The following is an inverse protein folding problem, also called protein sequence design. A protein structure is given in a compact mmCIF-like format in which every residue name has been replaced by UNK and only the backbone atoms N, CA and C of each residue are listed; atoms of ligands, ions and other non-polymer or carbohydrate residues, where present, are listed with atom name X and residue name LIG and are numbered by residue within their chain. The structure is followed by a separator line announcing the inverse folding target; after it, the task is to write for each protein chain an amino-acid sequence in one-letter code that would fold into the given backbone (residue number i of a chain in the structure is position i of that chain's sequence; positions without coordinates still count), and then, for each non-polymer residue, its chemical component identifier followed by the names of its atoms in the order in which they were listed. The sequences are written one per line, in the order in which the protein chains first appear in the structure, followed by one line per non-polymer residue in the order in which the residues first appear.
data_IF_983353944110
#
_entry.id   IF_983353944110
#
_cell.length_a   1.000
_cell.length_b   1.000
_cell.length_c   1.000
_cell.angle_alpha   90.00
_cell.angle_beta   90.00
_cell.angle_gamma   90.00
#
_symmetry.space_group_name_H-M   'P 1'
#
loop_
_entity.id
_entity.type
_entity.pdbx_description
1 polymer ?
#
# COMPACT_ATOMS: atom_id res chain seq x y z
N UNK A 1 -68.32 -36.49 -22.26
CA UNK A 1 -67.98 -37.17 -21.37
C UNK A 1 -66.42 -37.13 -21.93
N UNK A 2 -65.85 -36.12 -22.19
CA UNK A 2 -64.14 -36.30 -22.87
C UNK A 2 -63.65 -34.86 -22.40
N UNK A 3 -64.28 -33.78 -22.62
CA UNK A 3 -63.75 -32.40 -22.07
C UNK A 3 -63.05 -32.57 -20.95
N UNK A 4 -63.68 -32.84 -19.84
CA UNK A 4 -63.51 -32.88 -18.26
C UNK A 4 -62.26 -33.38 -18.16
N UNK A 5 -61.93 -34.77 -18.73
CA UNK A 5 -60.93 -35.11 -18.44
C UNK A 5 -59.29 -34.69 -18.70
N UNK A 6 -59.40 -33.89 -20.06
CA UNK A 6 -58.30 -33.11 -20.77
C UNK A 6 -58.09 -31.96 -19.98
N UNK A 7 -58.83 -31.50 -19.11
CA UNK A 7 -58.46 -30.16 -18.44
C UNK A 7 -57.65 -30.55 -17.06
N UNK A 8 -58.25 -31.83 -16.66
CA UNK A 8 -57.55 -32.17 -15.06
C UNK A 8 -56.08 -32.29 -15.08
N UNK A 9 -55.18 -32.95 -16.33
CA UNK A 9 -53.88 -33.71 -16.70
C UNK A 9 -52.86 -31.89 -17.24
N UNK A 10 -54.07 -31.31 -17.84
CA UNK A 10 -53.17 -30.00 -18.39
C UNK A 10 -53.45 -29.04 -16.66
N UNK A 11 -53.64 -29.41 -15.99
CA UNK A 11 -53.64 -28.31 -14.81
C UNK A 11 -52.67 -29.39 -13.41
N UNK A 12 -52.76 -30.46 -13.89
CA UNK A 12 -51.29 -31.05 -12.55
C UNK A 12 -50.17 -30.53 -13.55
N UNK A 13 -49.93 -31.15 -14.77
CA UNK A 13 -48.63 -30.28 -15.35
C UNK A 13 -48.38 -29.24 -15.21
N UNK A 14 -49.14 -28.05 -15.44
CA UNK A 14 -48.80 -26.75 -14.40
C UNK A 14 -48.57 -26.91 -12.96
N UNK A 15 -49.27 -27.84 -12.22
CA UNK A 15 -48.10 -27.87 -11.06
C UNK A 15 -47.20 -28.14 -10.40
N UNK A 16 -47.05 -29.49 -11.56
CA UNK A 16 -45.34 -30.00 -11.45
C UNK A 16 -44.47 -28.92 -12.19
N UNK A 17 -44.76 -28.03 -13.39
CA UNK A 17 -44.11 -26.97 -13.73
C UNK A 17 -43.70 -26.07 -12.49
N UNK A 18 -44.71 -25.10 -12.11
CA UNK A 18 -44.33 -24.35 -11.16
C UNK A 18 -43.76 -25.02 -9.71
N UNK A 19 -43.99 -26.04 -9.34
CA UNK A 19 -42.56 -27.18 -8.51
C UNK A 19 -41.22 -26.63 -8.85
N UNK A 20 -41.04 -27.35 -10.11
CA UNK A 20 -39.63 -27.52 -10.49
C UNK A 20 -38.77 -26.39 -10.74
N UNK A 21 -39.41 -25.20 -10.67
CA UNK A 21 -38.98 -23.90 -11.67
C UNK A 21 -38.27 -22.88 -10.45
N UNK A 22 -38.72 -23.22 -8.98
CA UNK A 22 -38.25 -22.55 -7.67
C UNK A 22 -36.77 -22.77 -7.55
N UNK A 23 -36.35 -23.77 -7.64
CA UNK A 23 -34.86 -24.31 -7.72
C UNK A 23 -33.84 -24.02 -8.11
N UNK A 24 -33.97 -23.12 -9.12
CA UNK A 24 -33.12 -22.73 -10.03
C UNK A 24 -32.67 -21.17 -10.40
N UNK A 25 -32.80 -20.11 -9.08
CA UNK A 25 -31.97 -18.93 -8.99
C UNK A 25 -31.76 -18.49 -7.09
N UNK A 26 -31.11 -19.91 -7.51
CA UNK A 26 -29.56 -19.35 -6.34
C UNK A 26 -28.54 -18.71 -7.14
N UNK A 27 -29.22 -17.26 -7.04
CA UNK A 27 -27.84 -16.18 -7.51
C UNK A 27 -27.00 -16.41 -6.66
N UNK A 28 -25.42 -17.01 -6.98
CA UNK A 28 -24.34 -17.06 -6.08
C UNK A 28 -24.55 -15.22 -5.95
N UNK A 29 -25.00 -14.63 -4.75
CA UNK A 29 -24.21 -13.31 -4.32
C UNK A 29 -22.97 -13.92 -4.19
N UNK A 30 -21.75 -13.35 -5.33
CA UNK A 30 -20.57 -13.65 -5.24
C UNK A 30 -20.91 -11.97 -4.48
N UNK A 31 -19.94 -12.75 -3.22
CA UNK A 31 -19.38 -12.02 -2.72
C UNK A 31 -18.03 -11.66 -2.91
N UNK A 32 -18.57 -10.11 -3.39
CA UNK A 32 -17.30 -9.49 -3.98
C UNK A 32 -16.29 -9.13 -3.23
N UNK A 33 -15.18 -9.75 -3.20
CA UNK A 33 -14.44 -9.36 -2.00
C UNK A 33 -13.30 -8.10 -2.58
N UNK A 34 -14.15 -7.48 -1.53
CA UNK A 34 -13.46 -6.07 -1.66
C UNK A 34 -12.42 -6.12 -1.78
N UNK A 35 -11.44 -5.94 -2.97
CA UNK A 35 -10.06 -5.30 -2.98
C UNK A 35 -9.46 -4.59 -2.18
N UNK A 36 -8.90 -4.90 -0.86
CA UNK A 36 -8.52 -4.49 -0.20
C UNK A 36 -7.11 -3.88 -0.43
N UNK A 37 -6.41 -2.34 -0.44
CA UNK A 37 -5.15 -1.75 -0.77
C UNK A 37 -4.22 -2.41 0.10
N UNK A 38 -3.15 -2.89 -0.77
CA UNK A 38 -2.44 -3.80 0.43
C UNK A 38 -0.92 -2.72 0.82
N UNK A 39 -0.40 -2.78 1.43
CA UNK A 39 0.63 -1.89 1.64
C UNK A 39 1.80 -2.05 2.11
N UNK A 40 3.36 -2.40 1.22
CA UNK A 40 4.25 -2.09 1.90
C UNK A 40 5.24 -1.32 2.79
N UNK A 41 5.47 -1.68 4.21
CA UNK A 41 5.59 -0.19 4.70
C UNK A 41 6.82 -0.67 5.33
N UNK A 42 7.74 1.29 5.68
CA UNK A 42 8.91 1.32 6.14
C UNK A 42 8.51 2.66 6.84
N UNK A 43 8.41 2.64 8.02
CA UNK A 43 7.97 3.38 8.90
C UNK A 43 9.11 3.40 10.22
N UNK A 44 9.75 4.85 9.64
CA UNK A 44 10.52 5.59 11.19
C UNK A 44 10.23 5.78 12.23
N UNK A 45 10.54 5.72 13.67
CA UNK A 45 10.45 6.27 14.37
C UNK A 45 9.99 7.65 14.69
N UNK A 46 10.90 8.22 13.70
CA UNK A 46 11.11 9.78 13.34
C UNK A 46 11.78 9.64 12.21
N UNK A 47 11.19 11.44 11.60
CA UNK A 47 11.18 11.64 10.70
C UNK A 47 12.21 13.12 10.38
N UNK A 48 12.38 13.54 11.51
CA UNK A 48 12.83 14.66 11.51
C UNK A 48 13.93 14.75 12.95
N UNK A 49 15.09 14.10 12.59
CA UNK A 49 16.26 13.74 13.89
C UNK A 49 17.00 15.56 14.23
N UNK A 50 16.86 15.87 15.07
CA UNK A 50 17.55 17.19 15.48
C UNK A 50 18.81 16.59 16.53
N UNK A 51 19.65 17.68 16.69
CA UNK A 51 20.58 17.36 17.30
C UNK A 51 20.71 16.92 18.63
N UNK A 52 19.53 17.59 19.74
CA UNK A 52 19.59 17.03 21.26
C UNK A 52 18.41 15.90 20.96
N UNK A 53 18.00 15.09 19.89
CA UNK A 53 17.20 14.20 19.91
C UNK A 53 17.88 13.07 20.18
N UNK A 54 17.16 11.85 20.07
CA UNK A 54 18.06 10.13 20.04
C UNK A 54 18.64 9.97 18.57
N UNK A 55 19.55 9.85 18.53
CA UNK A 55 20.01 9.38 17.39
C UNK A 55 19.93 8.08 16.61
N UNK A 56 19.60 7.22 17.27
CA UNK A 56 19.05 6.08 16.97
C UNK A 56 17.66 6.02 16.53
N UNK A 57 17.17 6.07 15.01
CA UNK A 57 15.85 5.87 14.76
C UNK A 57 15.71 4.60 14.30
N UNK A 58 14.73 3.90 15.29
CA UNK A 58 13.98 2.23 14.52
C UNK A 58 13.17 2.11 13.03
N UNK A 59 13.35 1.65 12.60
CA UNK A 59 12.65 1.57 11.27
C UNK A 59 11.74 0.54 11.14
N UNK A 60 10.68 -0.23 11.20
CA UNK A 60 9.80 -1.17 11.25
C UNK A 60 9.28 -1.27 9.77
N UNK A 61 9.15 -2.46 9.10
CA UNK A 61 8.83 -3.03 8.56
C UNK A 61 7.96 -4.03 8.17
N UNK A 62 6.84 -3.45 7.21
CA UNK A 62 4.97 -4.90 7.15
C UNK A 62 4.37 -4.68 6.06
N UNK A 63 3.88 -5.70 6.24
CA UNK A 63 2.67 -5.62 4.73
C UNK A 63 1.63 -5.65 5.55
N UNK A 64 0.74 -4.75 5.09
CA UNK A 64 -0.79 -4.40 6.13
C UNK A 64 -1.51 -3.97 4.93
N UNK A 65 -2.71 -3.99 5.35
CA UNK A 65 -3.92 -2.81 5.76
C UNK A 65 -4.04 -1.96 6.57
N UNK A 66 -3.27 -0.76 6.44
CA UNK A 66 -3.02 -0.16 7.10
C UNK A 66 -3.86 0.82 8.21
N UNK A 67 -5.24 0.85 7.51
CA UNK A 67 -6.75 1.43 8.43
C UNK A 67 -7.31 0.77 8.69
N UNK A 68 -7.31 -0.65 8.57
CA UNK A 68 -7.73 -1.71 9.24
C UNK A 68 -6.86 -2.05 10.14
N UNK A 69 -5.81 -2.29 10.09
CA UNK A 69 -4.61 -2.76 10.87
C UNK A 69 -5.10 -4.16 11.29
N UNK A 70 -4.69 -4.60 9.80
CA UNK A 70 -4.90 -6.02 9.55
C UNK A 70 -3.38 -6.58 8.78
N UNK A 71 -2.71 -6.91 9.37
CA UNK A 71 -1.62 -7.21 9.08
C UNK A 71 -1.25 -8.57 8.17
N UNK A 72 -0.09 -8.32 7.41
CA UNK A 72 0.12 -9.91 6.37
C UNK A 72 1.33 -10.36 6.79
N UNK A 73 1.68 -11.33 5.99
CA UNK A 73 2.74 -12.01 6.31
C UNK A 73 3.92 -10.92 5.38
N UNK A 74 4.99 -10.89 6.05
CA UNK A 74 6.11 -10.19 5.50
C UNK A 74 7.61 -10.95 5.79
N UNK A 75 7.21 -12.23 4.34
CA UNK A 75 9.19 -12.73 4.84
C UNK A 75 10.35 -11.60 4.51
N UNK A 76 11.27 -12.49 4.71
CA UNK A 76 12.71 -11.80 4.67
C UNK A 76 12.57 -10.93 3.22
N UNK A 77 12.78 -9.24 3.32
CA UNK A 77 12.71 -8.51 1.88
C UNK A 77 14.09 -9.25 1.24
N UNK A 78 14.06 -9.44 -0.21
CA UNK A 78 14.82 -8.92 -1.25
C UNK A 78 16.21 -8.28 -1.12
N UNK A 79 15.77 -7.00 -0.95
CA UNK A 79 16.50 -5.89 -0.47
C UNK A 79 16.32 -4.85 0.70
N UNK A 80 16.98 -4.82 1.69
CA UNK A 80 16.30 -3.18 2.68
C UNK A 80 17.25 -2.65 2.55
N UNK A 81 17.80 -1.39 2.62
CA UNK A 81 18.65 -0.60 2.57
C UNK A 81 18.61 1.33 2.84
N UNK A 82 19.58 1.84 3.40
CA UNK A 82 19.13 3.29 3.04
C UNK A 82 19.74 4.09 2.30
N UNK A 83 19.69 4.75 1.15
CA UNK A 83 20.28 5.77 0.56
C UNK A 83 20.89 6.74 1.39
N UNK A 84 22.39 7.31 1.45
CA UNK A 84 22.42 8.64 1.66
C UNK A 84 23.57 9.14 1.13
N UNK A 85 23.49 10.31 0.84
CA UNK A 85 24.52 11.21 0.01
C UNK A 85 25.18 10.41 -1.44
N UNK A 86 24.44 9.66 -1.63
CA UNK A 86 24.06 8.88 -3.31
C UNK A 86 24.52 7.68 -2.82
N UNK A 87 25.21 6.63 -2.10
CA UNK A 87 25.43 5.54 -1.44
C UNK A 87 24.53 4.80 -1.48
N UNK A 88 24.26 4.16 -1.82
CA UNK A 88 23.25 2.37 -0.96
C UNK A 88 23.99 1.77 0.31
N UNK A 89 24.10 2.03 1.33
CA UNK A 89 24.39 1.29 2.24
C UNK A 89 23.19 0.27 2.45
N UNK A 90 23.23 -1.66 2.20
CA UNK A 90 22.67 -2.11 2.78
C UNK A 90 22.29 -3.16 3.60
N UNK A 91 21.07 -2.54 5.04
CA UNK A 91 20.95 -3.04 6.26
C UNK A 91 19.99 -4.21 6.07
N UNK A 92 19.96 -5.24 5.30
CA UNK A 92 19.65 -6.53 5.09
C UNK A 92 19.91 -7.81 6.37
N UNK A 93 21.28 -7.48 6.67
CA UNK A 93 21.85 -8.20 7.29
C UNK A 93 21.30 -7.73 8.83
N UNK A 94 21.01 -6.21 9.05
CA UNK A 94 20.81 -6.17 10.46
C UNK A 94 19.54 -6.42 11.19
N UNK A 95 18.14 -6.67 10.02
CA UNK A 95 16.82 -6.88 10.25
C UNK A 95 16.98 -8.18 11.51
N UNK A 96 16.14 -7.58 12.75
CA UNK A 96 16.07 -8.64 13.42
C UNK A 96 14.25 -8.94 13.11
N UNK A 97 13.77 -9.71 13.57
CA UNK A 97 12.23 -10.04 13.34
C UNK A 97 11.62 -9.66 14.33
N UNK A 98 10.41 -9.53 14.24
CA UNK A 98 9.62 -8.96 14.91
C UNK A 98 7.78 -8.95 14.31
N UNK A 99 6.68 -8.51 15.73
CA UNK A 99 5.44 -8.68 15.16
C UNK A 99 5.23 -7.35 14.78
N UNK A 100 4.28 -7.39 13.82
CA UNK A 100 3.14 -6.16 13.24
C UNK A 100 1.96 -6.95 13.26
N UNK A 101 0.85 -5.91 13.80
CA UNK A 101 -0.31 -6.75 13.66
C UNK A 101 -0.64 -8.19 13.11
N UNK A 102 0.07 -9.01 14.68
CA UNK A 102 0.26 -10.02 14.62
C UNK A 102 0.98 -11.11 13.59
N UNK A 103 1.57 -10.35 12.32
CA UNK A 103 2.44 -11.24 11.41
C UNK A 103 3.75 -11.31 11.42
N UNK A 104 4.71 -11.50 10.89
CA UNK A 104 5.95 -11.29 10.82
C UNK A 104 6.34 -10.45 9.99
N UNK A 105 7.08 -9.31 10.84
CA UNK A 105 7.45 -8.14 10.26
C UNK A 105 9.25 -8.09 10.64
N UNK A 106 9.70 -6.78 10.39
CA UNK A 106 11.31 -6.86 10.39
C UNK A 106 11.74 -5.37 11.34
N UNK A 107 12.48 -5.24 12.01
CA UNK A 107 12.97 -4.07 12.38
C UNK A 107 14.37 -3.64 12.02
N UNK A 108 15.30 -2.41 12.08
CA UNK A 108 16.47 -2.47 12.30
C UNK A 108 16.42 -1.12 12.91
N UNK A 109 17.68 -0.81 14.08
CA UNK A 109 18.37 0.21 14.96
C UNK A 109 19.00 1.22 14.05
N UNK A 110 18.92 1.72 13.44
CA UNK A 110 19.75 3.02 12.61
C UNK A 110 20.22 3.93 13.14
N UNK A 111 21.52 3.79 13.62
CA UNK A 111 22.47 5.15 13.90
C UNK A 111 22.55 6.52 13.55
N UNK A 112 21.84 7.24 13.15
CA UNK A 112 21.89 8.61 12.38
C UNK A 112 23.24 9.22 13.08
N UNK A 113 24.36 9.57 12.31
CA UNK A 113 25.82 10.12 12.11
C UNK A 113 26.09 11.51 11.82
N UNK A 114 25.18 11.54 10.68
CA UNK A 114 25.70 12.73 9.84
C UNK A 114 24.53 13.40 9.76
N UNK A 115 24.32 15.11 9.52
CA UNK A 115 23.51 15.50 8.76
C UNK A 115 23.14 15.14 7.39
N UNK A 116 22.29 15.04 6.99
CA UNK A 116 21.28 14.76 5.82
C UNK A 116 20.42 13.90 5.09
N UNK A 117 19.78 13.86 4.39
CA UNK A 117 18.90 12.82 4.21
C UNK A 117 19.20 11.51 4.01
N UNK A 118 18.34 10.81 4.71
CA UNK A 118 18.66 9.30 4.50
C UNK A 118 16.95 8.67 4.24
N UNK A 119 16.95 7.96 2.88
CA UNK A 119 16.28 7.16 2.21
C UNK A 119 15.97 5.83 2.24
N UNK A 120 15.19 5.42 3.39
CA UNK A 120 15.17 3.75 3.68
C UNK A 120 14.01 3.15 2.82
N UNK A 121 14.29 2.13 2.35
CA UNK A 121 13.85 1.57 0.93
C UNK A 121 13.46 -0.11 1.09
N UNK A 122 12.60 -0.93 0.96
CA UNK A 122 12.58 -2.02 0.78
C UNK A 122 12.07 -2.52 -0.56
N UNK A 123 12.52 -3.65 -0.73
CA UNK A 123 12.07 -4.49 -1.80
C UNK A 123 11.18 -5.56 -1.06
N UNK A 124 10.45 -6.04 -1.12
CA UNK A 124 10.24 -7.52 -1.05
C UNK A 124 10.50 -8.26 -1.34
N UNK A 125 10.18 -9.61 -0.77
CA UNK A 125 9.96 -10.62 -1.77
C UNK A 125 8.58 -10.69 -2.53
N UNK A 126 7.93 -11.37 -3.86
CA UNK A 126 6.69 -11.18 -4.36
C UNK A 126 5.72 -12.13 -3.25
N UNK A 127 4.38 -11.12 -2.78
CA UNK A 127 3.77 -12.37 -2.21
C UNK A 127 2.59 -12.27 -2.76
N UNK A 128 2.28 -13.34 -2.55
CA UNK A 128 1.08 -14.66 -3.42
C UNK A 128 -0.63 -13.73 -2.71
N UNK A 129 -0.95 -13.16 -3.78
CA UNK A 129 -2.69 -12.75 -2.77
C UNK A 129 -3.64 -13.22 -3.88
N UNK A 130 -3.88 -14.34 -3.21
CA UNK A 130 -5.40 -15.66 -3.53
C UNK A 130 -6.28 -14.43 -3.90
N UNK A 131 -6.97 -13.74 -3.47
CA UNK A 131 -8.43 -13.40 -3.73
C UNK A 131 -7.87 -12.24 -4.90
N UNK A 132 -6.97 -11.79 -5.57
CA UNK A 132 -6.11 -11.06 -6.74
C UNK A 132 -5.96 -12.06 -8.01
N UNK A 133 -5.83 -13.35 -7.43
CA UNK A 133 -4.78 -14.25 -8.50
C UNK A 133 -3.75 -13.45 -8.93
N UNK A 134 -2.56 -12.89 -8.16
CA UNK A 134 -1.87 -12.12 -8.63
C UNK A 134 -0.42 -12.33 -7.58
N UNK A 135 0.66 -11.79 -7.97
CA UNK A 135 1.64 -11.45 -6.71
C UNK A 135 1.81 -10.13 -7.10
N UNK A 136 2.07 -9.80 -5.64
CA UNK A 136 2.14 -8.37 -5.13
C UNK A 136 3.93 -7.78 -5.11
N UNK A 137 4.48 -6.55 -5.25
CA UNK A 137 6.16 -6.01 -5.29
C UNK A 137 5.65 -5.38 -5.12
N UNK A 138 5.49 -4.39 -3.54
CA UNK A 138 5.51 -3.03 -3.52
C UNK A 138 7.29 -2.21 -3.18
N UNK A 139 7.69 -1.86 -3.83
CA UNK A 139 8.61 -1.33 -4.03
C UNK A 139 8.82 0.22 -2.54
N UNK A 140 9.22 0.18 -1.49
CA UNK A 140 8.61 1.09 -0.63
C UNK A 140 9.69 1.84 0.01
N UNK A 141 9.27 3.27 -0.16
CA UNK A 141 10.20 4.24 0.63
C UNK A 141 9.74 5.18 1.51
N UNK A 142 10.68 5.90 2.38
CA UNK A 142 10.47 6.66 3.30
C UNK A 142 11.88 7.07 3.67
N UNK A 143 11.65 8.80 3.81
CA UNK A 143 12.68 9.93 3.93
C UNK A 143 12.80 10.47 5.21
N UNK A 144 13.72 10.25 5.84
CA UNK A 144 14.27 10.83 7.06
C UNK A 144 15.07 11.88 6.72
N UNK A 145 15.02 13.46 7.49
CA UNK A 145 16.18 14.58 7.58
C UNK A 145 17.02 14.11 8.93
N UNK A 146 18.51 14.77 8.68
CA UNK A 146 19.07 14.93 10.20
C UNK A 146 19.63 15.97 10.17
N UNK A 147 19.55 16.87 11.16
CA UNK A 147 20.17 17.62 12.08
C UNK A 147 20.42 18.94 11.31
N UNK A 148 19.46 19.31 10.19
CA UNK A 148 18.97 20.54 9.56
C UNK A 148 19.57 20.36 8.24
N UNK A 149 19.99 19.38 7.70
CA UNK A 149 20.15 19.18 6.68
C UNK A 149 19.01 18.55 5.24
N UNK A 150 18.33 19.59 4.52
CA UNK A 150 17.57 19.20 3.72
C UNK A 150 18.09 19.30 2.24
N UNK A 151 19.10 18.57 1.64
CA UNK A 151 19.81 18.78 0.05
C UNK A 151 19.18 17.56 -0.25
N UNK A 152 18.60 16.99 -1.43
CA UNK A 152 18.17 15.71 -1.95
C UNK A 152 17.69 15.16 -1.67
N UNK A 153 16.42 15.53 -1.13
CA UNK A 153 15.23 14.64 -0.57
C UNK A 153 14.44 14.62 -1.64
N UNK A 154 14.45 14.92 -2.94
CA UNK A 154 13.84 15.16 -4.14
C UNK A 154 14.83 14.05 -5.56
N UNK A 155 15.21 13.31 -4.92
CA UNK A 155 16.59 12.23 -5.74
C UNK A 155 15.65 11.25 -5.97
N UNK A 156 16.12 10.26 -7.44
CA UNK A 156 15.48 9.36 -7.38
C UNK A 156 17.04 8.05 -6.64
N UNK A 157 16.39 7.06 -6.23
CA UNK A 157 17.58 6.23 -5.57
C UNK A 157 17.21 5.11 -6.31
N UNK A 158 16.19 4.88 -7.88
CA UNK A 158 16.55 3.73 -8.73
C UNK A 158 16.18 2.73 -8.31
N UNK A 159 14.44 2.56 -7.86
CA UNK A 159 13.66 1.55 -7.53
C UNK A 159 13.30 0.64 -9.01
N UNK A 160 12.76 0.03 -9.33
CA UNK A 160 11.85 -0.55 -10.12
C UNK A 160 10.98 0.67 -10.75
N UNK A 161 9.96 1.33 -9.61
CA UNK A 161 8.80 1.79 -9.54
C UNK A 161 8.85 3.00 -8.21
N UNK A 162 9.10 4.20 -8.47
CA UNK A 162 9.59 5.23 -7.28
C UNK A 162 8.24 6.40 -7.35
N UNK A 163 7.72 6.83 -6.46
CA UNK A 163 6.99 8.12 -6.05
C UNK A 163 8.36 9.16 -5.56
N UNK A 164 8.47 9.87 -6.48
CA UNK A 164 9.33 11.55 -6.63
C UNK A 164 8.70 12.72 -5.71
N UNK A 165 9.01 12.57 -4.08
CA UNK A 165 8.31 14.09 -3.53
C UNK A 165 8.46 15.31 -4.66
N UNK A 166 7.50 15.90 -4.67
CA UNK A 166 7.61 17.81 -4.76
C UNK A 166 7.30 18.91 -3.94
N UNK A 167 7.29 18.48 -2.82
CA UNK A 167 7.66 19.20 -1.61
C UNK A 167 7.91 18.24 -0.46
N UNK A 168 8.89 18.66 0.53
CA UNK A 168 9.79 18.38 1.42
C UNK A 168 8.83 17.15 2.83
N UNK A 169 9.40 15.69 2.45
CA UNK A 169 8.51 14.68 2.69
C UNK A 169 8.11 14.94 4.26
N UNK A 170 8.93 15.13 4.97
CA UNK A 170 9.00 15.22 6.72
C UNK A 170 8.69 17.01 6.59
N UNK A 171 8.55 17.71 6.03
CA UNK A 171 7.96 19.36 6.50
C UNK A 171 6.42 19.59 5.83
N UNK A 172 5.61 18.40 6.44
CA UNK A 172 4.36 18.60 5.77
C UNK A 172 2.83 18.56 7.34
N UNK A 173 2.68 20.08 7.40
CA UNK A 173 1.36 20.09 8.39
C UNK A 173 -0.08 19.22 7.69
N UNK A 174 -0.92 18.62 8.68
CA UNK A 174 -1.83 18.37 8.30
C UNK A 174 -2.53 19.71 7.52
N UNK A 175 -3.27 19.28 6.19
CA UNK A 175 -4.19 20.15 5.65
C UNK A 175 -3.24 20.47 4.26
N UNK A 176 -1.63 20.06 4.68
CA UNK A 176 -0.50 20.89 2.78
C UNK A 176 -1.07 19.60 2.54
N UNK A 177 -1.13 19.94 0.98
CA UNK A 177 -1.00 19.56 -0.41
C UNK A 177 0.49 18.46 -0.47
N UNK A 178 0.26 17.41 -0.85
CA UNK A 178 0.81 16.48 -1.01
C UNK A 178 0.94 16.41 -2.67
N UNK A 179 2.14 16.41 -2.89
CA UNK A 179 2.45 16.08 -5.22
C UNK A 179 3.56 15.18 -5.05
N UNK A 180 3.53 14.05 -5.62
CA UNK A 180 4.32 13.21 -6.15
C UNK A 180 4.31 12.91 -7.37
N UNK A 181 5.55 12.46 -8.31
CA UNK A 181 5.38 11.88 -9.56
C UNK A 181 5.93 10.71 -9.51
N UNK A 182 4.79 10.07 -9.85
CA UNK A 182 5.15 8.58 -10.01
C UNK A 182 6.19 7.71 -10.96
N UNK A 183 7.19 7.33 -10.94
CA UNK A 183 8.39 6.77 -11.89
C UNK A 183 8.23 5.23 -12.31
N UNK A 184 8.20 4.64 -13.34
CA UNK A 184 8.67 3.01 -13.70
C UNK A 184 9.81 3.14 -14.72
N UNK A 185 10.60 2.61 -13.81
CA UNK A 185 12.14 3.02 -15.06
C UNK A 185 12.61 3.88 -15.16
N UNK A 186 12.26 4.69 -14.09
CA UNK A 186 12.73 6.50 -13.69
C UNK A 186 12.09 7.07 -15.07
N UNK A 187 10.56 6.55 -15.28
CA UNK A 187 10.54 7.65 -16.22
C UNK A 187 9.15 7.95 -15.79
N UNK A 188 8.07 9.28 -15.91
CA UNK A 188 6.97 9.43 -15.18
C UNK A 188 6.13 8.52 -16.49
N UNK A 189 4.77 8.09 -15.49
CA UNK A 189 4.20 7.47 -15.66
C UNK A 189 2.20 8.07 -15.43
N UNK A 190 2.35 8.45 -16.57
CA UNK A 190 0.72 9.52 -17.05
C UNK A 190 -0.62 8.86 -16.81
N UNK A 191 -1.25 9.34 -15.96
CA UNK A 191 -2.38 8.89 -15.74
C UNK A 191 -2.26 7.60 -14.54
N UNK A 192 -1.53 7.28 -13.69
CA UNK A 192 -1.15 6.38 -12.88
C UNK A 192 -2.12 6.75 -11.47
N UNK A 193 -2.80 5.03 -11.11
CA UNK A 193 -3.70 5.15 -10.31
C UNK A 193 -2.76 5.16 -9.09
N UNK A 194 -3.10 6.12 -8.12
CA UNK A 194 -2.68 5.95 -6.71
C UNK A 194 -3.98 5.60 -5.51
N UNK A 195 -3.26 4.90 -5.23
CA UNK A 195 -4.36 4.20 -3.72
C UNK A 195 -3.74 5.13 -2.23
N UNK A 196 -4.25 5.89 -1.51
CA UNK A 196 -3.84 6.72 -0.63
C UNK A 196 -4.53 6.33 0.99
N UNK A 197 -3.36 5.65 1.85
CA UNK A 197 -4.49 5.53 3.24
C UNK A 197 -3.71 6.02 4.51
N UNK A 198 -4.44 6.27 5.65
CA UNK A 198 -4.09 6.34 6.75
C UNK A 198 -3.62 5.16 7.47
N UNK A 199 -2.57 5.48 8.08
CA UNK A 199 -1.87 4.12 9.49
C UNK A 199 -2.73 4.52 10.40
N UNK A 200 -3.65 3.93 10.81
CA UNK A 200 -4.39 3.80 12.06
C UNK A 200 -4.18 3.39 13.08
N UNK A 201 -2.58 3.66 13.66
CA UNK A 201 -1.84 3.49 14.16
C UNK A 201 -2.33 2.60 15.67
N UNK A 202 -2.93 3.54 15.73
CA UNK A 202 -3.74 3.53 17.51
C UNK A 202 -5.36 2.52 17.54
N UNK A 203 -5.78 2.35 16.48
CA UNK A 203 -7.14 1.78 15.81
C UNK A 203 -8.48 2.19 16.30
N UNK A 204 -8.65 3.75 16.19
CA UNK A 204 -9.94 4.58 16.81
C UNK A 204 -10.20 5.08 15.97
N UNK A 205 -9.36 5.20 14.79
CA UNK A 205 -9.98 6.02 13.26
C UNK A 205 -11.45 5.09 12.48
N UNK A 206 -12.00 4.93 11.83
CA UNK A 206 -13.50 4.41 11.60
C UNK A 206 -13.33 5.35 10.12
N UNK A 207 -13.65 4.82 8.86
CA UNK A 207 -14.51 4.97 7.41
C UNK A 207 -15.66 4.96 7.86
N UNK A 208 -16.60 6.07 7.09
CA UNK A 208 -17.99 6.09 7.09
C UNK A 208 -18.53 4.97 5.95
N UNK A 209 -17.78 4.49 5.39
CA UNK A 209 -17.59 3.92 4.09
C UNK A 209 -16.33 2.68 3.41
N UNK A 210 -16.41 1.53 2.95
CA UNK A 210 -14.81 0.84 2.42
C UNK A 210 -14.33 1.86 1.65
N UNK A 211 -14.91 2.50 0.52
CA UNK A 211 -14.50 3.75 -0.18
C UNK A 211 -13.31 4.59 0.09
N UNK A 212 -13.99 4.74 1.97
CA UNK A 212 -12.95 6.09 2.37
C UNK A 212 -12.15 5.28 3.44
N UNK A 213 -11.83 3.75 3.55
CA UNK A 213 -10.44 3.06 3.53
C UNK A 213 -9.34 3.26 2.91
N UNK A 214 -9.62 2.87 1.49
CA UNK A 214 -8.63 3.11 0.54
C UNK A 214 -8.98 4.28 -0.55
N UNK A 215 -8.56 5.44 -0.24
CA UNK A 215 -8.84 6.39 -1.57
C UNK A 215 -7.93 5.82 -2.45
N UNK A 216 -9.12 6.26 -3.87
CA UNK A 216 -8.06 5.92 -4.75
C UNK A 216 -8.19 7.60 -5.89
N UNK A 217 -6.94 7.86 -6.06
CA UNK A 217 -6.38 9.23 -6.66
C UNK A 217 -5.85 9.26 -8.48
N UNK A 218 -5.74 9.70 -9.28
CA UNK A 218 -5.03 9.92 -10.94
C UNK A 218 -4.26 10.68 -10.64
N UNK A 219 -2.89 10.53 -11.17
CA UNK A 219 -1.48 11.72 -11.44
C UNK A 219 -2.30 12.19 -13.17
N UNK A 220 -1.65 13.14 -13.24
CA UNK A 220 -2.23 13.88 -14.75
C UNK A 220 -1.08 12.92 -15.67
N UNK A 221 -0.89 13.93 -17.25
CA UNK A 221 0.27 13.27 -18.30
C UNK A 221 1.24 13.52 -17.46
N UNK A 222 2.15 14.09 -16.89
CA UNK A 222 3.37 14.18 -16.70
C UNK A 222 3.44 13.33 -14.78
N UNK A 223 2.62 12.46 -14.64
CA UNK A 223 2.56 11.47 -13.85
C UNK A 223 2.72 11.95 -12.37
N UNK A 224 2.10 13.60 -12.32
CA UNK A 224 2.15 14.15 -10.95
C UNK A 224 0.39 13.98 -10.21
N UNK A 225 0.85 12.92 -8.91
CA UNK A 225 -0.69 13.57 -8.15
C UNK A 225 -0.48 14.47 -7.14
N UNK A 226 -1.43 14.73 -6.55
CA UNK A 226 -1.75 15.78 -5.51
C UNK A 226 -2.80 15.28 -4.31
N UNK A 227 -2.35 15.31 -3.00
CA UNK A 227 -3.43 14.61 -2.25
C UNK A 227 -3.24 15.85 -1.13
N UNK A 228 -4.52 16.33 -0.46
CA UNK A 228 -4.28 17.13 0.78
C UNK A 228 -5.06 16.31 2.48
N UNK A 229 -4.31 15.99 2.88
CA UNK A 229 -4.61 14.79 3.89
C UNK A 229 -5.17 15.39 5.00
N UNK A 230 -6.74 15.04 5.12
CA UNK A 230 -7.60 15.89 6.29
C UNK A 230 -6.83 15.41 7.81
N UNK A 231 -6.12 14.72 7.97
CA UNK A 231 -5.55 14.25 9.74
C UNK A 231 -4.45 14.21 9.49
N UNK A 232 -3.51 14.67 10.89
CA UNK A 232 -2.16 14.14 11.37
C UNK A 232 -1.55 12.44 11.28
N UNK A 233 -0.56 12.23 10.69
CA UNK A 233 -0.13 11.24 11.14
C UNK A 233 0.39 10.10 9.56
N UNK A 234 0.92 9.28 9.88
CA UNK A 234 1.38 8.38 8.55
C UNK A 234 0.18 7.81 7.35
N UNK A 235 0.62 8.92 6.24
CA UNK A 235 -0.22 8.40 4.77
C UNK A 235 0.92 7.54 4.19
N UNK A 236 0.07 6.52 2.99
CA UNK A 236 0.91 5.67 2.61
C UNK A 236 0.20 6.22 1.15
N UNK A 237 1.14 6.27 -0.14
CA UNK A 237 0.60 6.38 -1.42
C UNK A 237 1.19 4.97 -1.91
N UNK A 238 0.77 4.79 -2.65
CA UNK A 238 0.74 3.36 -3.60
C UNK A 238 0.31 3.70 -4.76
N UNK A 239 1.23 3.77 -5.81
CA UNK A 239 0.89 4.00 -7.16
C UNK A 239 1.82 2.36 -7.76
N UNK A 240 -0.09 1.91 -8.39
CA UNK A 240 0.39 0.54 -8.59
C UNK A 240 0.06 0.30 -10.51
N UNK A 241 1.16 -0.58 -10.66
CA UNK A 241 1.52 -0.97 -12.02
C UNK A 241 1.28 -2.27 -12.52
N UNK A 242 1.38 -3.09 -13.52
CA UNK A 242 1.87 -4.30 -13.69
C UNK A 242 3.21 -4.33 -14.48
N UNK A 243 3.52 -5.05 -13.83
CA UNK A 243 4.70 -5.86 -14.55
C UNK A 243 4.90 -6.63 -15.77
N UNK A 244 6.03 -6.40 -16.69
CA UNK A 244 6.35 -6.74 -17.65
C UNK A 244 6.86 -8.49 -17.47
N UNK A 245 6.66 -8.41 -16.63
CA UNK A 245 7.22 -10.32 -16.11
C UNK A 245 5.54 -11.27 -15.50
N UNK A 246 5.63 -12.63 -15.50
CA UNK A 246 4.98 -13.16 -14.61
C UNK A 246 5.77 -14.26 -13.61
N UNK A 247 5.09 -14.26 -12.98
CA UNK A 247 5.58 -15.43 -11.87
C UNK A 247 4.95 -16.56 -12.27
N UNK A 248 5.71 -17.89 -12.16
CA UNK A 248 4.83 -19.40 -11.90
C UNK A 248 4.45 -19.79 -10.84
N UNK A 249 3.19 -20.10 -10.29
CA UNK A 249 2.59 -20.22 -9.34
C UNK A 249 1.67 -21.65 -9.66
N UNK A 250 1.63 -22.80 -8.65
CA UNK A 250 0.61 -23.73 -9.28
C UNK A 250 0.70 -24.54 -11.13
N UNK A 251 1.94 -24.11 -11.38
CA UNK A 251 2.12 -24.49 -12.96
C UNK A 251 1.78 -23.46 -13.53
N UNK A 252 1.05 -22.51 -13.45
CA UNK A 252 0.55 -21.35 -13.98
C UNK A 252 0.83 -19.89 -13.89
N UNK A 253 1.12 -19.51 -15.03
CA UNK A 253 1.72 -17.81 -15.15
C UNK A 253 0.77 -17.15 -14.87
N UNK A 254 1.71 -16.20 -13.59
CA UNK A 254 0.50 -15.53 -12.66
C UNK A 254 0.73 -14.18 -13.09
N UNK A 255 0.12 -12.71 -12.99
CA UNK A 255 0.06 -11.24 -13.01
C UNK A 255 1.04 -11.04 -11.98
N UNK A 256 2.06 -10.10 -11.98
CA UNK A 256 2.81 -9.54 -10.93
C UNK A 256 2.44 -7.90 -10.82
N UNK A 257 1.78 -7.41 -10.09
CA UNK A 257 1.78 -5.97 -9.78
C UNK A 257 3.03 -5.71 -9.03
N UNK A 258 3.26 -4.37 -9.45
CA UNK A 258 4.73 -3.18 -9.21
C UNK A 258 3.96 -2.23 -8.28
N UNK A 259 4.15 -1.83 -6.90
CA UNK A 259 3.80 -0.60 -6.54
C UNK A 259 5.13 -0.05 -5.97
N UNK A 260 4.87 1.39 -6.34
CA UNK A 260 5.79 2.84 -5.87
C UNK A 260 4.69 3.38 -4.71
N UNK A 261 5.67 2.47 -3.29
CA UNK A 261 5.13 3.33 -2.40
C UNK A 261 5.51 4.23 -1.69
N UNK A 262 5.25 5.60 -1.19
CA UNK A 262 5.83 6.04 -0.25
C UNK A 262 5.18 6.45 0.70
N UNK A 263 5.59 6.40 1.77
CA UNK A 263 5.40 6.99 3.39
C UNK A 263 5.35 8.00 3.57
N UNK A 264 4.28 9.11 4.28
CA UNK A 264 4.72 10.55 4.38
C UNK A 264 4.06 10.65 6.04
N UNK A 265 4.92 11.73 6.74
CA UNK A 265 4.16 11.78 7.79
C UNK A 265 3.97 12.96 8.28
N UNK A 266 2.68 13.42 8.44
CA UNK A 266 2.02 14.84 8.44
C UNK A 266 2.00 15.42 10.05
N UNK A 267 2.17 16.32 10.85
CA UNK A 267 1.97 16.97 11.69
C UNK A 267 1.18 18.06 11.74
N UNK A 268 0.39 18.40 13.32
CA UNK A 268 0.08 19.51 13.02
C UNK A 268 0.74 20.39 13.91
N UNK A 269 0.43 21.36 13.81
CA UNK A 269 1.21 22.64 14.45
C UNK A 269 1.33 22.35 15.93
N UNK A 270 2.50 22.93 16.70
CA UNK A 270 2.32 22.87 17.90
C UNK A 270 1.71 24.50 18.67
N UNK A 271 0.73 24.53 19.24
CA UNK A 271 0.39 25.73 20.41
C UNK A 271 0.99 26.18 21.16
N UNK A 272 1.66 27.47 21.16
CA UNK A 272 2.43 27.83 22.59
C UNK A 272 1.60 28.15 23.79
#
# INVERSE_FOLDING_TARGET
MRFFVFMEDILKKIRFIKILVVFSMIFPLGLSKLAMAHFGMVIPSDTMVMQDDNRTINIKLSFSHPFEMIGMQLVKPNAFGVVFNGKNINLLGELKKIKIMNNDAWNVDHKIKRPGIYMFFMEPQPYWEPAEDCFIVHHTKTIVTAFGDDEGWDSEIGLKTEIIPLSKPFGLYTGNLFQGIVKLDGKAVSYAEVEVEYYNEDGKSQAPTDYMITQTIKADQNGVFSYAVPQSGWWGFAALNEADYKIKYDGVDKNVEIGAVIWVKFLDWQKK
#
